data_IF_108451580942
#
_entry.id   IF_108451580942
#
_cell.length_a   1.000
_cell.length_b   1.000
_cell.length_c   1.000
_cell.angle_alpha   90.00
_cell.angle_beta   90.00
_cell.angle_gamma   90.00
#
_symmetry.space_group_name_H-M   'P 1'
#
loop_
_entity.id
_entity.type
_entity.pdbx_description
1 polymer ?
#
# COMPACT_ATOMS: atom_id res chain seq x y z
N UNK A 1 -0.64 22.53 14.98
CA UNK A 1 -2.18 22.00 14.49
C UNK A 1 -2.93 21.65 15.66
N UNK A 2 -3.81 22.46 15.41
CA UNK A 2 -5.21 21.92 16.34
C UNK A 2 -5.84 21.03 15.55
N UNK A 3 -5.33 20.03 14.90
CA UNK A 3 -6.00 18.80 14.70
C UNK A 3 -7.04 18.16 15.39
N UNK A 4 -8.09 18.02 15.67
CA UNK A 4 -8.80 17.08 16.11
C UNK A 4 -7.99 15.53 16.60
N UNK A 5 -8.39 14.92 18.06
CA UNK A 5 -7.68 13.57 17.83
C UNK A 5 -8.37 12.74 16.81
N UNK A 6 -7.86 11.58 16.20
CA UNK A 6 -8.97 10.47 15.68
C UNK A 6 -9.73 10.01 16.11
N UNK A 7 -10.84 9.53 15.37
CA UNK A 7 -11.23 8.33 15.81
C UNK A 7 -10.90 7.25 15.98
N UNK A 8 -10.04 7.22 17.11
CA UNK A 8 -9.66 5.52 17.68
C UNK A 8 -10.46 4.48 17.61
N UNK A 9 -11.76 4.42 17.92
CA UNK A 9 -12.57 3.21 17.74
C UNK A 9 -13.05 3.17 16.44
N UNK A 10 -12.85 4.14 15.87
CA UNK A 10 -13.48 3.63 14.30
C UNK A 10 -12.36 2.78 13.61
N UNK A 11 -11.16 3.78 13.59
CA UNK A 11 -10.23 3.02 13.04
C UNK A 11 -10.01 1.22 13.71
N UNK A 12 -9.67 1.21 14.92
CA UNK A 12 -9.64 -0.38 15.69
C UNK A 12 -10.60 -0.71 15.37
N UNK A 13 -11.94 -0.37 14.91
CA UNK A 13 -13.02 -1.19 14.21
C UNK A 13 -12.17 -1.75 12.47
N UNK A 14 -11.93 -0.65 12.03
CA UNK A 14 -12.12 -0.76 11.17
C UNK A 14 -10.30 -1.90 10.48
N UNK A 15 -9.42 -1.80 11.30
CA UNK A 15 -8.12 -2.89 11.18
C UNK A 15 -8.86 -4.13 11.91
N UNK A 16 -9.57 -4.42 12.37
CA UNK A 16 -10.29 -5.70 12.60
C UNK A 16 -10.83 -6.33 11.38
N UNK A 17 -11.82 -4.84 10.81
CA UNK A 17 -12.76 -5.33 9.13
C UNK A 17 -11.39 -6.25 9.00
N UNK A 18 -10.49 -5.20 8.60
CA UNK A 18 -9.25 -5.73 7.22
C UNK A 18 -8.68 -6.66 7.44
N UNK A 19 -8.51 -7.35 8.62
CA UNK A 19 -7.81 -8.40 9.07
C UNK A 19 -8.95 -10.06 8.50
N UNK A 20 -10.12 -9.76 8.99
CA UNK A 20 -11.29 -10.43 9.05
C UNK A 20 -11.63 -10.77 7.18
N UNK A 21 -11.65 -9.83 6.20
CA UNK A 21 -12.02 -9.60 5.29
C UNK A 21 -10.89 -9.73 3.87
N UNK A 22 -10.37 -9.08 3.93
CA UNK A 22 -9.23 -8.82 3.33
C UNK A 22 -8.30 -10.03 2.88
N UNK A 23 -7.55 -10.65 3.76
CA UNK A 23 -6.86 -11.95 4.03
C UNK A 23 -7.56 -13.08 2.86
N UNK A 24 -9.14 -12.97 2.34
CA UNK A 24 -9.49 -14.38 2.07
C UNK A 24 -10.54 -13.54 0.54
N UNK A 25 -10.00 -12.27 0.02
CA UNK A 25 -10.27 -11.60 -1.08
C UNK A 25 -9.91 -11.46 -2.14
N UNK A 26 -10.44 -11.35 -3.27
CA UNK A 26 -10.19 -11.61 -4.57
C UNK A 26 -8.69 -10.63 -4.50
N UNK A 27 -8.70 -9.67 -4.20
CA UNK A 27 -7.57 -8.02 -4.30
C UNK A 27 -6.74 -8.80 -4.01
N UNK A 28 -6.69 -9.45 -2.46
CA UNK A 28 -5.27 -9.83 -2.53
C UNK A 28 -4.98 -11.27 -3.20
N UNK A 29 -5.64 -11.81 -3.49
CA UNK A 29 -5.34 -12.93 -4.47
C UNK A 29 -4.67 -12.26 -5.97
N UNK A 30 -5.30 -11.68 -6.27
CA UNK A 30 -4.72 -10.65 -7.44
C UNK A 30 -3.43 -9.80 -7.09
N UNK A 31 -3.33 -9.56 -5.77
CA UNK A 31 -1.69 -8.66 -5.60
C UNK A 31 -0.57 -9.98 -5.69
N UNK A 32 -1.35 -11.23 -4.80
CA UNK A 32 0.12 -12.01 -4.86
C UNK A 32 0.66 -12.63 -5.69
N UNK A 33 -0.01 -12.70 -6.91
CA UNK A 33 0.23 -13.54 -8.49
C UNK A 33 0.67 -12.10 -9.04
N UNK A 34 1.07 -11.27 -8.31
CA UNK A 34 2.01 -10.09 -9.19
C UNK A 34 3.47 -10.39 -9.08
N UNK A 35 4.49 -10.44 -9.82
CA UNK A 35 6.23 -10.28 -9.57
C UNK A 35 6.39 -9.17 -9.60
N UNK A 36 5.88 -7.69 -9.43
CA UNK A 36 6.49 -6.55 -8.82
C UNK A 36 5.06 -5.98 -8.34
N UNK A 37 5.53 -5.15 -7.25
CA UNK A 37 4.31 -4.38 -6.64
C UNK A 37 4.62 -3.07 -6.35
N UNK A 38 3.72 -1.92 -6.87
CA UNK A 38 4.03 -0.14 -7.16
C UNK A 38 3.65 0.26 -5.84
N UNK A 39 3.43 0.79 -4.71
CA UNK A 39 2.67 1.49 -3.91
C UNK A 39 2.80 2.81 -4.52
N UNK A 40 1.42 3.77 -4.52
CA UNK A 40 1.63 4.52 -4.83
C UNK A 40 0.28 5.80 -3.66
N UNK A 41 1.15 6.76 -2.98
CA UNK A 41 0.44 7.59 -2.43
C UNK A 41 0.86 9.16 -2.00
N UNK A 42 0.12 9.89 -1.68
CA UNK A 42 0.62 11.24 -1.56
C UNK A 42 0.97 11.80 -0.29
N UNK A 43 1.61 12.81 0.00
CA UNK A 43 2.04 13.22 1.40
C UNK A 43 2.13 12.59 2.68
N UNK A 44 1.23 12.64 3.60
CA UNK A 44 1.38 11.43 4.74
C UNK A 44 1.63 9.58 4.16
N UNK A 45 0.29 9.52 3.23
CA UNK A 45 0.73 8.42 2.88
C UNK A 45 1.83 7.87 1.98
N UNK A 46 2.91 8.23 1.29
CA UNK A 46 3.90 8.31 0.75
C UNK A 46 4.79 7.65 1.86
N UNK A 47 4.84 7.94 3.15
CA UNK A 47 5.02 7.31 4.55
C UNK A 47 4.72 6.10 4.23
N UNK A 48 3.69 5.73 4.30
CA UNK A 48 2.72 4.35 4.47
C UNK A 48 3.23 3.74 3.39
N UNK A 49 3.46 4.45 1.82
CA UNK A 49 3.61 3.25 0.55
C UNK A 49 5.37 2.80 0.89
N UNK A 50 5.76 3.69 1.39
CA UNK A 50 7.49 2.77 1.53
C UNK A 50 7.38 1.80 2.47
N UNK A 51 6.67 2.27 3.80
CA UNK A 51 6.83 1.30 4.78
C UNK A 51 6.15 -0.37 3.73
N UNK A 52 5.04 0.08 3.16
CA UNK A 52 4.13 -1.02 2.62
C UNK A 52 4.94 -1.81 1.28
N UNK A 53 5.99 -1.15 0.53
CA UNK A 53 6.95 -1.64 0.25
C UNK A 53 8.27 -2.43 0.63
N UNK A 54 8.53 -1.81 1.80
CA UNK A 54 9.43 -2.49 2.63
C UNK A 54 8.99 -4.45 3.17
N UNK A 55 8.08 -4.03 3.81
CA UNK A 55 6.95 -5.35 4.43
C UNK A 55 7.29 -6.24 3.14
N UNK A 56 6.81 -6.30 1.98
CA UNK A 56 6.76 -7.08 0.81
C UNK A 56 7.77 -7.68 0.32
N UNK A 57 9.36 -6.46 0.29
CA UNK A 57 10.90 -6.84 0.20
C UNK A 57 10.93 -7.91 1.23
N UNK A 58 10.94 -7.25 2.33
CA UNK A 58 11.73 -8.29 3.90
C UNK A 58 10.75 -9.67 3.96
N UNK A 59 9.46 -9.49 3.79
CA UNK A 59 8.86 -10.65 4.05
C UNK A 59 9.30 -11.95 2.67
N UNK A 60 9.34 -11.36 1.53
CA UNK A 60 9.69 -12.36 0.15
C UNK A 60 11.28 -12.77 0.52
N UNK A 61 11.66 -11.69 1.09
CA UNK A 61 13.37 -12.13 0.99
C UNK A 61 13.70 -11.66 -0.08
N UNK A 62 13.14 -10.43 -0.74
CA UNK A 62 13.42 -9.76 -2.58
C UNK A 62 13.14 -10.36 -3.48
N UNK A 63 12.19 -11.70 -3.22
CA UNK A 63 11.70 -12.36 -4.24
C UNK A 63 10.49 -11.67 -5.19
N UNK A 64 10.11 -10.29 -4.84
CA UNK A 64 9.01 -9.58 -5.09
C UNK A 64 9.43 -8.80 -5.14
N UNK A 65 10.29 -7.71 -6.48
CA UNK A 65 10.69 -6.66 -6.55
C UNK A 65 9.17 -5.36 -5.99
N UNK A 66 9.53 -4.25 -5.08
CA UNK A 66 8.34 -3.27 -5.09
C UNK A 66 8.96 -2.27 -5.09
N UNK A 67 8.33 -1.09 -5.34
CA UNK A 67 8.70 0.30 -5.29
C UNK A 67 7.56 0.81 -4.86
N UNK A 68 8.31 2.59 -3.83
CA UNK A 68 7.29 3.13 -3.49
C UNK A 68 7.16 4.50 -3.92
N UNK A 69 6.13 5.13 -4.67
CA UNK A 69 6.71 6.75 -5.16
C UNK A 69 5.33 7.75 -4.78
N UNK A 70 5.23 9.04 -5.00
CA UNK A 70 3.95 9.65 -4.78
C UNK A 70 3.33 9.64 -6.17
N UNK A 71 2.08 9.98 -5.86
CA UNK A 71 1.03 9.82 -7.32
C UNK A 71 1.70 10.79 -8.44
N UNK A 72 2.22 11.84 -8.04
CA UNK A 72 2.79 12.97 -9.09
C UNK A 72 3.95 12.81 -9.64
N UNK A 73 4.85 12.12 -8.32
CA UNK A 73 6.38 12.02 -9.06
C UNK A 73 6.34 10.66 -10.03
N UNK A 74 5.59 9.55 -9.77
CA UNK A 74 5.66 8.31 -10.57
C UNK A 74 5.03 8.46 -11.99
N UNK A 75 4.75 9.48 -12.56
CA UNK A 75 4.40 10.04 -13.84
C UNK A 75 5.54 10.73 -14.55
N UNK A 76 6.56 11.17 -13.80
CA UNK A 76 7.92 11.48 -14.24
C UNK A 76 9.02 10.24 -14.25
N UNK A 77 8.35 8.97 -15.13
CA UNK A 77 9.98 8.06 -15.54
C UNK A 77 9.25 6.86 -14.65
N UNK A 78 9.46 6.62 -13.74
CA UNK A 78 9.05 5.09 -12.67
C UNK A 78 7.39 4.36 -12.99
N UNK A 79 6.57 5.02 -13.97
CA UNK A 79 5.14 4.72 -14.96
C UNK A 79 6.36 3.78 -15.84
N UNK A 80 7.21 4.26 -16.22
CA UNK A 80 7.64 2.92 -17.67
C UNK A 80 7.78 1.38 -16.92
N UNK A 81 8.01 1.15 -15.20
CA UNK A 81 7.83 0.27 -14.60
C UNK A 81 6.84 -0.67 -14.99
N UNK A 82 5.87 -0.34 -15.01
CA UNK A 82 4.31 -0.90 -15.23
C UNK A 82 4.79 -2.03 -16.46
N UNK A 83 4.37 -3.40 -16.11
CA UNK A 83 4.19 -4.41 -17.17
C UNK A 83 2.99 -5.04 -17.32
N UNK A 84 2.63 -6.35 -17.86
CA UNK A 84 1.73 -7.01 -17.67
C UNK A 84 2.28 -8.25 -16.34
N UNK A 85 3.34 -7.73 -15.49
CA UNK A 85 3.82 -8.98 -14.41
C UNK A 85 3.54 -7.65 -12.78
N UNK A 86 2.76 -6.49 -13.24
CA UNK A 86 2.92 -5.80 -12.42
C UNK A 86 1.64 -5.15 -11.59
N UNK A 87 1.53 -4.81 -10.03
CA UNK A 87 0.06 -4.93 -9.67
C UNK A 87 0.36 -3.32 -8.66
N UNK A 88 -0.20 -2.16 -9.08
CA UNK A 88 -0.14 -0.87 -9.15
C UNK A 88 -1.42 -0.74 -7.85
N UNK A 89 -0.73 -0.44 -6.41
CA UNK A 89 -1.48 -0.65 -5.32
C UNK A 89 -1.70 1.27 -4.96
N UNK A 90 -3.00 1.57 -5.32
CA UNK A 90 -3.02 3.33 -5.01
C UNK A 90 -3.60 3.52 -3.51
N UNK A 91 -2.73 4.30 -2.17
CA UNK A 91 -3.22 4.70 -1.28
C UNK A 91 -3.75 6.03 -1.85
N UNK A 92 -4.99 6.31 -1.42
CA UNK A 92 -5.85 7.80 -2.36
C UNK A 92 -6.15 8.15 -0.83
N UNK A 93 -5.92 9.25 -0.98
CA UNK A 93 -5.68 10.26 0.04
C UNK A 93 -6.89 10.61 0.52
N UNK A 94 -7.64 10.93 1.91
CA UNK A 94 -8.83 11.73 2.28
C UNK A 94 -8.66 12.86 2.18
N UNK A 95 -7.47 13.76 1.64
CA UNK A 95 -8.03 15.10 1.12
C UNK A 95 -8.29 15.61 -0.55
N UNK A 96 -9.71 16.10 -0.36
CA UNK A 96 -10.62 16.37 -1.82
C UNK A 96 -9.30 17.13 -2.55
N UNK A 97 -8.86 17.68 -2.53
CA UNK A 97 -7.60 18.30 -3.95
C UNK A 97 -6.93 17.03 -3.89
N UNK A 98 -6.21 16.27 -3.11
CA UNK A 98 -5.10 15.77 -3.63
C UNK A 98 -5.05 14.40 -4.07
N UNK A 99 -7.16 14.12 -3.60
CA UNK A 99 -7.71 12.71 -4.43
C UNK A 99 -7.79 13.36 -6.24
N UNK A 100 -8.03 14.27 -6.06
CA UNK A 100 -8.08 14.30 -8.00
C UNK A 100 -6.60 13.94 -8.90
N UNK A 101 -5.27 14.50 -7.93
CA UNK A 101 -4.37 13.69 -8.90
C UNK A 101 -4.47 11.71 -8.45
N UNK A 102 -4.45 11.80 -7.62
CA UNK A 102 -4.94 9.90 -7.60
C UNK A 102 -5.73 9.55 -8.59
N UNK A 103 -6.94 9.94 -8.36
CA UNK A 103 -7.72 9.87 -9.31
C UNK A 103 -7.38 9.64 -11.01
N UNK A 104 -7.01 10.85 -11.18
CA UNK A 104 -6.55 10.79 -12.40
C UNK A 104 -5.05 9.97 -12.69
N UNK A 105 -4.32 9.61 -12.16
CA UNK A 105 -3.56 8.72 -11.84
C UNK A 105 -3.86 7.16 -11.78
N UNK A 106 -4.82 7.05 -11.33
CA UNK A 106 -5.27 5.60 -11.40
C UNK A 106 -6.09 5.36 -12.79
N UNK A 107 -7.19 6.20 -13.19
CA UNK A 107 -7.84 6.29 -14.44
C UNK A 107 -6.44 6.41 -15.59
N UNK A 108 -5.69 6.97 -15.35
CA UNK A 108 -4.37 7.05 -16.60
C UNK A 108 -3.81 5.32 -16.74
N UNK A 109 -3.37 4.72 -15.82
CA UNK A 109 -2.67 3.31 -15.58
C UNK A 109 -4.14 2.30 -15.43
N UNK A 110 -5.47 2.24 -15.63
CA UNK A 110 -6.05 1.83 -15.83
C UNK A 110 -6.60 2.15 -17.49
N UNK A 111 -6.38 2.82 -18.07
CA UNK A 111 -6.61 3.34 -19.34
C UNK A 111 -5.64 2.78 -20.23
N UNK A 112 -4.38 3.36 -19.97
CA UNK A 112 -3.57 2.20 -20.77
C UNK A 112 -2.98 1.05 -20.64
N UNK A 113 -3.71 -0.14 -19.49
CA UNK A 113 -4.14 -1.10 -19.69
C UNK A 113 -2.88 -2.08 -19.14
N UNK A 114 -1.62 -1.56 -19.18
CA UNK A 114 -0.15 -2.18 -18.92
C UNK A 114 -0.22 -3.24 -18.16
N UNK A 115 -1.16 -2.74 -16.96
CA UNK A 115 -0.58 -3.18 -15.73
C UNK A 115 -1.68 -4.57 -15.63
N UNK A 116 -1.13 -5.68 -14.98
CA UNK A 116 -1.33 -6.96 -14.30
C UNK A 116 -2.91 -6.64 -13.52
N UNK A 117 -2.09 -5.63 -12.55
CA UNK A 117 -3.76 -5.68 -11.58
C UNK A 117 -3.82 -3.69 -11.32
N UNK A 118 -4.42 -3.62 -10.62
CA UNK A 118 -4.76 -2.14 -9.71
C UNK A 118 -5.48 -2.30 -8.81
N UNK A 119 -4.80 -2.01 -7.75
CA UNK A 119 -5.58 -2.10 -6.73
C UNK A 119 -5.81 -0.23 -6.18
N UNK A 120 -6.85 0.03 -5.71
CA UNK A 120 -7.43 1.20 -5.44
C UNK A 120 -7.97 1.05 -3.66
N UNK A 121 -6.87 1.57 -2.59
CA UNK A 121 -7.21 1.81 -1.73
C UNK A 121 -8.30 3.09 -1.30
N UNK A 122 -9.32 3.22 -0.78
CA UNK A 122 -9.77 4.74 -0.69
C UNK A 122 -10.55 4.66 0.64
N UNK A 123 -11.10 5.83 0.69
CA UNK A 123 -11.60 6.77 2.10
C UNK A 123 -13.31 6.27 1.04
N UNK A 124 -14.57 6.04 1.54
CA UNK A 124 -16.16 5.58 1.34
C UNK A 124 -15.82 7.32 0.77
N UNK A 125 -15.98 8.45 0.76
CA UNK A 125 -16.34 9.33 0.44
C UNK A 125 -16.05 9.64 -1.06
N UNK A 126 -14.37 9.26 -1.19
CA UNK A 126 -13.82 8.94 -2.29
C UNK A 126 -14.53 8.06 -3.91
N UNK A 127 -15.21 7.47 -3.35
CA UNK A 127 -15.70 6.23 -4.62
C UNK A 127 -17.22 6.96 -4.72
N UNK A 128 -17.89 7.30 -3.71
CA UNK A 128 -19.03 7.98 -3.52
C UNK A 128 -19.00 9.39 -4.38
N UNK A 129 -17.62 10.12 -4.73
CA UNK A 129 -17.60 11.22 -5.42
C UNK A 129 -17.00 10.89 -6.94
N UNK A 130 -16.43 9.19 -7.53
CA UNK A 130 -15.51 8.72 -8.40
C UNK A 130 -16.21 7.59 -8.73
N UNK A 131 -17.37 7.41 -9.09
CA UNK A 131 -18.18 6.13 -9.44
C UNK A 131 -17.47 5.38 -10.67
N UNK A 132 -16.77 6.23 -11.31
CA UNK A 132 -16.11 5.04 -12.51
C UNK A 132 -15.29 4.51 -11.83
N UNK A 133 -14.48 4.33 -11.14
CA UNK A 133 -13.08 3.67 -10.35
C UNK A 133 -14.18 2.69 -10.31
N UNK A 134 -15.28 2.95 -9.14
CA UNK A 134 -16.12 1.40 -8.80
C UNK A 134 -16.23 0.74 -9.68
N UNK A 135 -16.80 1.20 -11.00
CA UNK A 135 -16.82 0.30 -11.90
C UNK A 135 -16.07 -0.18 -13.17
N UNK A 136 -14.49 0.14 -12.49
CA UNK A 136 -13.61 0.07 -13.61
C UNK A 136 -13.33 -1.84 -13.00
N UNK A 137 -12.24 -2.03 -13.89
CA UNK A 137 -11.51 -3.14 -13.71
C UNK A 137 -10.26 -3.39 -12.62
N UNK A 138 -10.61 -1.83 -11.80
CA UNK A 138 -9.59 -2.44 -10.47
C UNK A 138 -10.07 -2.99 -9.46
N UNK A 139 -9.32 -3.29 -8.27
CA UNK A 139 -10.49 -4.05 -7.02
C UNK A 139 -9.58 -3.07 -6.22
N UNK A 140 -11.01 -2.38 -6.29
CA UNK A 140 -11.93 -1.12 -5.03
C UNK A 140 -11.99 -2.03 -3.93
N UNK A 141 -11.13 -1.66 -2.87
CA UNK A 141 -11.21 -1.45 -1.49
C UNK A 141 -11.44 0.04 -0.46
N UNK A 142 -12.93 -0.15 -0.37
CA UNK A 142 -13.12 1.48 0.71
C UNK A 142 -13.19 0.64 2.04
N UNK A 143 -12.95 2.14 2.88
CA UNK A 143 -12.61 2.04 4.18
C UNK A 143 -14.50 2.45 4.67
N UNK A 144 -14.72 2.31 5.84
CA UNK A 144 -15.86 2.39 6.32
C UNK A 144 -16.56 3.91 6.34
N UNK A 145 -17.27 4.24 6.24
CA UNK A 145 -18.02 5.76 6.10
C UNK A 145 -17.31 6.60 7.55
N UNK A 146 -17.45 6.04 8.23
CA UNK A 146 -16.91 6.50 9.85
C UNK A 146 -15.68 6.75 9.26
N UNK A 147 -14.77 6.34 8.97
CA UNK A 147 -13.13 6.81 8.68
C UNK A 147 -13.44 8.11 7.78
N UNK A 148 -14.71 8.92 6.78
CA UNK A 148 -14.16 9.86 6.08
C UNK A 148 -14.15 11.13 7.18
N UNK A 149 -12.99 11.80 6.30
CA UNK A 149 -12.54 13.25 6.67
C UNK A 149 -11.68 13.03 7.95
N UNK A 150 -11.11 11.69 8.34
CA UNK A 150 -9.95 11.68 9.13
C UNK A 150 -8.88 11.81 8.21
N UNK A 151 -7.43 12.33 9.31
CA UNK A 151 -6.50 13.06 8.08
C UNK A 151 -5.61 11.69 7.93
N UNK A 152 -4.67 11.73 6.90
CA UNK A 152 -4.12 10.55 6.10
C UNK A 152 -2.81 10.03 7.17
N UNK A 153 -2.37 10.97 7.69
CA UNK A 153 -1.54 10.32 8.97
C UNK A 153 -2.57 9.62 9.87
N UNK A 154 -3.48 9.70 9.99
CA UNK A 154 -4.46 9.07 11.08
C UNK A 154 -4.87 7.58 10.16
N UNK A 155 -5.15 7.91 8.82
CA UNK A 155 -5.32 6.56 8.33
C UNK A 155 -4.38 6.03 7.96
N UNK A 156 -2.76 6.40 7.85
CA UNK A 156 -1.47 5.29 7.27
C UNK A 156 -1.31 4.08 8.02
N UNK A 157 -1.63 3.21 9.55
CA UNK A 157 -1.62 2.63 9.76
C UNK A 157 -2.65 1.37 9.33
N UNK A 158 -3.89 1.78 8.52
CA UNK A 158 -4.77 1.12 8.07
C UNK A 158 -3.97 0.60 6.68
N UNK A 159 -3.77 1.22 5.68
CA UNK A 159 -3.26 1.04 4.68
C UNK A 159 -2.12 0.50 4.47
N UNK A 160 -0.66 0.02 5.74
CA UNK A 160 0.47 -0.11 5.80
C UNK A 160 -0.59 -2.07 6.31
N UNK A 161 -0.99 -1.81 7.22
CA UNK A 161 -2.08 -3.24 7.40
C UNK A 161 -2.50 -4.47 6.59
N UNK A 162 -3.13 -3.33 5.00
CA UNK A 162 -3.16 -4.18 3.62
C UNK A 162 -1.65 -4.87 3.32
N UNK A 163 -1.02 -3.91 3.51
CA UNK A 163 0.50 -4.48 2.63
C UNK A 163 1.36 -5.51 3.77
N UNK A 164 1.52 -5.43 4.98
CA UNK A 164 1.11 -6.60 5.69
C UNK A 164 0.96 -7.85 5.95
N UNK A 165 -0.81 -7.87 5.62
CA UNK A 165 -1.75 -8.97 5.22
C UNK A 165 -1.14 -9.69 4.10
N UNK A 166 -0.50 -8.32 2.67
CA UNK A 166 -0.09 -9.11 1.34
C UNK A 166 1.15 -9.55 1.58
N UNK A 167 2.22 -9.02 2.24
CA UNK A 167 3.35 -9.81 2.79
C UNK A 167 3.03 -10.91 3.07
N UNK A 168 2.63 -11.24 4.21
CA UNK A 168 2.18 -12.43 4.64
C UNK A 168 1.81 -13.32 3.45
N UNK A 169 0.85 -13.08 2.86
CA UNK A 169 0.16 -14.01 1.54
C UNK A 169 1.45 -14.30 0.74
N UNK A 170 2.57 -13.50 0.38
CA UNK A 170 3.17 -13.63 -0.30
C UNK A 170 4.68 -14.43 -0.36
N UNK A 171 4.87 -14.09 1.25
CA UNK A 171 5.98 -15.05 1.55
C UNK A 171 5.27 -16.93 1.75
N UNK A 172 3.88 -16.63 2.46
CA UNK A 172 3.62 -18.22 2.54
C UNK A 172 3.44 -19.17 0.80
N UNK A 173 3.17 -18.40 -0.09
CA UNK A 173 2.97 -18.43 -1.39
C UNK A 173 4.62 -19.20 -1.98
N UNK A 174 5.18 -18.02 -1.78
CA UNK A 174 6.61 -18.25 -2.01
C UNK A 174 7.66 -19.57 -1.19
N UNK A 175 6.62 -20.23 -0.49
CA UNK A 175 7.23 -21.22 0.15
C UNK A 175 8.37 -20.52 1.42
N UNK A 176 8.39 -19.01 2.03
CA UNK A 176 9.08 -18.78 2.68
C UNK A 176 8.30 -18.23 4.16
N UNK A 177 8.81 -18.72 5.48
CA UNK A 177 8.63 -19.18 6.62
C UNK A 177 8.49 -17.06 7.20
N UNK A 178 7.14 -16.28 7.54
CA UNK A 178 7.09 -15.17 8.11
C UNK A 178 7.77 -15.08 9.33
N UNK A 179 8.32 -15.76 10.11
CA UNK A 179 8.88 -15.96 11.38
C UNK A 179 10.63 -16.13 10.86
N UNK A 180 11.28 -16.39 9.91
CA UNK A 180 12.44 -16.32 9.28
C UNK A 180 12.45 -16.21 8.13
N UNK A 181 12.47 -14.87 7.25
CA UNK A 181 12.07 -14.42 6.16
C UNK A 181 13.81 -15.10 5.22
N UNK A 182 14.62 -14.98 5.90
CA UNK A 182 16.25 -14.81 5.59
C UNK A 182 17.15 -16.08 5.95
N UNK A 183 16.63 -17.55 6.14
CA UNK A 183 17.18 -18.23 6.57
C UNK A 183 18.76 -18.48 6.79
N UNK A 184 19.39 -18.36 5.60
CA UNK A 184 20.70 -17.72 5.41
C UNK A 184 21.60 -16.82 6.07
N UNK A 185 20.61 -15.84 6.82
CA UNK A 185 21.52 -14.58 7.77
C UNK A 185 21.62 -13.49 7.45
N UNK A 186 21.38 -13.51 5.73
CA UNK A 186 22.10 -12.10 4.94
C UNK A 186 21.09 -10.92 5.50
N UNK A 187 19.82 -11.13 6.18
CA UNK A 187 18.99 -10.28 6.64
C UNK A 187 18.64 -10.43 7.66
N UNK A 188 19.05 -9.96 9.30
CA UNK A 188 18.75 -9.73 10.38
C UNK A 188 17.77 -9.52 11.32
N UNK A 189 16.99 -10.09 11.78
CA UNK A 189 15.99 -9.14 13.32
C UNK A 189 16.59 -8.18 13.66
N UNK A 190 17.67 -8.12 14.21
CA UNK A 190 18.40 -7.13 14.57
C UNK A 190 19.55 -6.98 13.84
N UNK A 191 19.91 -5.48 13.51
CA UNK A 191 20.80 -5.06 12.32
C UNK A 191 22.14 -5.62 13.41
N UNK A 192 23.35 -6.61 12.70
CA UNK A 192 24.68 -6.68 13.27
C UNK A 192 25.75 -6.16 12.57
N UNK A 193 27.00 -6.26 13.27
CA UNK A 193 27.97 -5.58 12.61
C UNK A 193 27.93 -3.87 12.36
N UNK A 194 26.65 -3.09 12.93
CA UNK A 194 26.82 -1.29 12.93
C UNK A 194 27.80 -1.07 13.92
N UNK A 195 28.77 0.08 13.73
CA UNK A 195 29.91 0.89 14.21
C UNK A 195 29.15 1.89 14.99
N UNK A 196 28.90 2.46 15.86
CA UNK A 196 28.76 3.15 16.27
C UNK A 196 29.82 4.57 16.20
N UNK A 197 29.95 5.70 15.85
CA UNK A 197 31.07 6.74 15.61
C UNK A 197 30.61 7.45 16.58
N UNK A 198 31.44 8.07 17.32
CA UNK A 198 31.13 9.20 18.62
C UNK A 198 30.97 10.22 17.63
N UNK A 199 29.53 11.30 18.03
CA UNK A 199 29.41 12.34 17.45
C UNK A 199 29.99 13.64 17.67
N UNK A 200 31.16 13.93 16.53
CA UNK A 200 31.72 14.87 16.83
C UNK A 200 31.51 16.60 17.64
N UNK A 201 32.35 16.66 18.79
CA UNK A 201 31.40 17.88 19.83
C UNK A 201 32.63 19.16 19.24
#
# INVERSE_FOLDING_TARGET
LDLPPPDFAALAAAQRRISDTFYTSTALDALAAAKRIIYLGSDALYGATRESALKILEMTAGKIPTMAETTLGFRHGPKSLINGETAVCFFVSGDPYTQQYDRDLALEVLGDGNAAQALIFAPAAFLARYPELAASRAHVIAFDAALDGEDDAALAPLYVQYAQLSGLRCALDAGISPDNPSPDGSVNRVVKGVTDYPYPV
#
